data_IF_145659641882
#
_entry.id   IF_145659641882
#
_cell.length_a   1.000
_cell.length_b   1.000
_cell.length_c   1.000
_cell.angle_alpha   90.00
_cell.angle_beta   90.00
_cell.angle_gamma   90.00
#
_symmetry.space_group_name_H-M   'P 1'
#
loop_
_entity.id
_entity.type
_entity.pdbx_description
1 polymer ?
#
# COMPACT_ATOMS: atom_id res chain seq x y z
N UNK A 1 2.36 3.79 -6.92
CA UNK A 1 2.87 2.45 -6.41
C UNK A 1 4.87 1.98 -6.77
N UNK A 2 4.83 1.76 -7.64
CA UNK A 2 6.50 1.77 -8.12
C UNK A 2 7.17 2.38 -7.37
N UNK A 3 7.19 4.01 -7.89
CA UNK A 3 7.88 4.99 -7.04
C UNK A 3 7.74 4.75 -5.23
N UNK A 4 6.81 4.55 -4.59
CA UNK A 4 6.36 4.05 -3.50
C UNK A 4 7.10 2.98 -2.55
N UNK A 5 7.79 2.17 -4.15
CA UNK A 5 8.42 0.81 -3.55
C UNK A 5 10.01 0.83 -3.77
N UNK A 6 10.14 1.94 -4.55
CA UNK A 6 12.00 2.46 -4.79
C UNK A 6 12.09 3.05 -3.94
N UNK A 7 11.81 4.13 -3.08
CA UNK A 7 12.07 5.03 -1.75
C UNK A 7 11.83 4.55 -0.59
N UNK A 8 10.30 3.61 -0.68
CA UNK A 8 10.26 2.91 0.53
C UNK A 8 9.56 1.68 0.38
N UNK A 9 10.59 0.92 0.33
CA UNK A 9 9.96 -0.53 0.28
C UNK A 9 9.71 -1.07 1.57
N UNK A 10 10.18 -0.65 2.74
CA UNK A 10 9.82 -0.85 3.96
C UNK A 10 8.27 -0.81 4.16
N UNK A 11 7.52 0.07 3.85
CA UNK A 11 5.83 0.52 4.02
C UNK A 11 5.50 -0.61 3.71
N UNK A 12 5.56 -1.11 2.88
CA UNK A 12 4.74 -2.53 2.14
C UNK A 12 5.03 -3.93 2.82
N UNK A 13 6.53 -3.99 2.64
CA UNK A 13 7.22 -5.05 3.76
C UNK A 13 7.01 -4.91 4.87
N UNK A 14 6.55 -4.15 6.04
CA UNK A 14 6.16 -4.21 7.09
C UNK A 14 4.71 -4.68 7.30
N UNK A 15 3.54 -4.37 6.10
CA UNK A 15 2.54 -4.80 6.44
C UNK A 15 2.23 -5.65 5.71
N UNK A 16 3.10 -6.13 4.79
CA UNK A 16 3.20 -7.78 4.49
C UNK A 16 3.80 -8.77 5.33
N UNK A 17 4.51 -8.17 6.75
CA UNK A 17 4.66 -8.93 7.90
C UNK A 17 4.05 -8.81 9.03
N UNK A 18 2.92 -7.88 8.72
CA UNK A 18 1.48 -7.81 9.99
C UNK A 18 1.05 -9.37 10.35
N UNK A 19 0.22 -9.50 11.32
CA UNK A 19 0.03 -10.87 12.20
C UNK A 19 -0.97 -11.21 10.96
N UNK A 20 -2.09 -10.38 11.02
CA UNK A 20 -3.29 -10.48 10.10
C UNK A 20 -2.83 -10.70 8.54
N UNK A 21 -2.26 -9.32 7.61
CA UNK A 21 -2.13 -10.04 6.60
C UNK A 21 -1.41 -10.90 6.12
N UNK A 22 -0.54 -11.02 7.10
CA UNK A 22 0.56 -12.72 6.36
C UNK A 22 -0.70 -13.76 6.73
N UNK A 23 -1.30 -13.67 7.70
CA UNK A 23 -1.69 -15.51 7.75
C UNK A 23 -3.28 -16.09 7.24
N UNK A 24 -3.97 -14.42 6.42
CA UNK A 24 -4.84 -14.27 6.06
C UNK A 24 -4.83 -14.20 4.27
N UNK A 25 -3.68 -13.71 4.17
CA UNK A 25 -3.76 -13.34 2.65
C UNK A 25 -2.00 -14.10 1.83
N UNK A 26 -1.47 -14.42 2.62
CA UNK A 26 -0.27 -15.32 1.93
C UNK A 26 0.10 -16.26 2.79
N UNK A 27 -0.37 -17.21 1.67
CA UNK A 27 -0.15 -18.59 1.81
C UNK A 27 1.42 -18.99 2.31
N UNK A 28 1.44 -19.63 3.19
CA UNK A 28 3.28 -20.23 3.51
C UNK A 28 4.04 -19.12 3.63
N UNK A 29 3.71 -18.03 4.26
CA UNK A 29 4.64 -16.89 5.07
C UNK A 29 4.98 -17.09 6.31
N UNK A 30 5.92 -17.98 6.35
CA UNK A 30 6.70 -17.67 7.68
C UNK A 30 6.91 -16.39 7.88
N UNK A 31 7.37 -16.31 9.77
CA UNK A 31 7.50 -14.79 10.06
C UNK A 31 9.10 -14.27 9.48
N UNK A 32 9.16 -14.13 8.55
CA UNK A 32 10.61 -13.88 8.07
C UNK A 32 9.71 -12.55 6.53
N UNK A 33 10.70 -11.64 6.45
CA UNK A 33 10.12 -10.36 5.02
C UNK A 33 10.25 -10.92 3.86
N UNK A 34 11.42 -11.54 3.84
CA UNK A 34 11.68 -12.33 2.22
C UNK A 34 10.38 -13.25 1.70
N UNK A 35 10.41 -14.28 2.63
CA UNK A 35 9.21 -14.98 2.43
C UNK A 35 7.98 -14.72 2.40
N UNK A 36 7.43 -13.41 2.95
CA UNK A 36 6.09 -12.73 3.04
C UNK A 36 6.30 -11.90 1.38
N UNK A 37 7.37 -11.52 1.40
CA UNK A 37 7.24 -10.50 0.15
C UNK A 37 7.68 -11.81 -1.00
N UNK A 38 7.99 -12.95 -1.13
CA UNK A 38 8.04 -13.93 -2.14
C UNK A 38 6.91 -14.51 -2.67
N UNK A 39 6.24 -14.53 -1.21
CA UNK A 39 4.40 -15.22 -1.44
C UNK A 39 3.35 -14.32 -2.14
N UNK A 40 3.58 -12.99 -1.69
CA UNK A 40 3.14 -11.44 -2.05
C UNK A 40 3.29 -11.18 -3.85
N UNK A 41 4.21 -11.73 -4.47
CA UNK A 41 4.93 -11.37 -5.52
C UNK A 41 4.52 -12.34 -6.42
N UNK A 42 4.18 -14.09 -5.75
CA UNK A 42 3.65 -15.29 -6.40
C UNK A 42 2.48 -14.78 -6.47
N UNK A 43 1.29 -14.27 -5.63
CA UNK A 43 -0.22 -14.52 -5.69
C UNK A 43 -0.48 -13.03 -7.18
N UNK A 44 0.42 -12.58 -7.18
CA UNK A 44 0.73 -10.96 -8.11
C UNK A 44 0.90 -11.35 -9.17
N UNK A 45 1.95 -12.03 -9.69
CA UNK A 45 2.76 -12.87 -10.81
C UNK A 45 1.62 -13.07 -12.15
N UNK A 46 0.68 -13.21 -11.66
CA UNK A 46 -0.02 -13.42 -12.82
C UNK A 46 0.04 -12.50 -14.31
N UNK A 47 0.43 -10.90 -14.81
CA UNK A 47 0.56 -10.05 -15.61
C UNK A 47 1.83 -9.34 -15.16
N UNK A 48 2.60 -10.37 -14.08
CA UNK A 48 3.75 -9.43 -13.95
C UNK A 48 4.62 -8.85 -15.27
N UNK A 49 5.46 -7.83 -15.31
CA UNK A 49 6.54 -7.73 -16.24
C UNK A 49 7.38 -9.13 -16.53
N UNK A 50 7.96 -9.50 -17.75
CA UNK A 50 9.05 -10.46 -17.88
C UNK A 50 10.01 -9.93 -18.54
N UNK A 51 10.63 -8.52 -18.01
CA UNK A 51 12.13 -8.10 -18.23
C UNK A 51 11.62 -6.82 -16.52
N UNK A 52 12.71 -6.15 -16.75
CA UNK A 52 12.49 -4.99 -15.96
C UNK A 52 12.26 -3.77 -15.98
N UNK A 53 10.88 -3.35 -15.25
CA UNK A 53 10.44 -2.02 -15.47
C UNK A 53 11.53 -0.67 -16.37
N UNK A 54 11.49 -0.11 -16.77
CA UNK A 54 12.25 1.11 -17.84
C UNK A 54 12.70 1.98 -16.57
N UNK A 55 13.96 2.93 -16.02
CA UNK A 55 14.67 3.49 -15.47
C UNK A 55 14.69 2.67 -13.66
N UNK A 56 14.79 1.22 -13.62
CA UNK A 56 15.06 0.55 -12.63
C UNK A 56 16.60 -0.42 -12.57
N UNK A 57 17.22 -0.50 -11.93
CA UNK A 57 18.41 -1.68 -11.66
C UNK A 57 17.41 -2.80 -12.13
N UNK A 58 18.61 -3.51 -12.50
CA UNK A 58 18.23 -5.07 -12.69
C UNK A 58 18.59 -5.75 -11.38
N UNK A 59 19.34 -5.19 -10.62
CA UNK A 59 20.50 -5.69 -9.28
C UNK A 59 19.51 -4.93 -8.15
N UNK A 60 18.24 -4.30 -8.71
CA UNK A 60 17.42 -3.53 -7.75
C UNK A 60 17.08 -4.98 -6.61
N UNK A 61 17.29 -4.46 -5.06
CA UNK A 61 17.30 -5.78 -4.15
C UNK A 61 15.50 -5.92 -4.32
N UNK A 62 14.49 -4.78 -4.87
CA UNK A 62 13.08 -5.37 -4.64
C UNK A 62 12.60 -5.37 -6.11
N UNK A 63 13.20 -5.88 -7.06
CA UNK A 63 13.04 -5.87 -8.39
C UNK A 63 11.62 -6.76 -8.86
N UNK A 64 11.82 -8.01 -7.83
CA UNK A 64 10.62 -8.69 -8.31
C UNK A 64 9.37 -7.81 -8.02
N UNK A 65 9.07 -6.96 -6.94
CA UNK A 65 8.10 -6.14 -6.43
C UNK A 65 7.83 -5.12 -7.65
N UNK A 66 9.21 -4.65 -7.92
CA UNK A 66 8.82 -3.41 -8.93
C UNK A 66 8.13 -4.07 -10.51
N UNK A 67 8.49 -4.82 -10.76
CA UNK A 67 7.92 -6.12 -12.09
C UNK A 67 6.55 -6.04 -11.89
N UNK A 68 6.14 -6.05 -10.58
CA UNK A 68 4.49 -6.00 -10.24
C UNK A 68 3.60 -5.37 -11.27
N UNK A 69 2.27 -5.31 -11.84
CA UNK A 69 1.75 -4.81 -12.33
C UNK A 69 0.52 -4.51 -11.65
N UNK A 70 -0.09 -5.15 -10.73
CA UNK A 70 -1.22 -5.29 -9.91
C UNK A 70 -0.78 -5.72 -8.44
N UNK A 71 -1.11 -4.93 -7.29
CA UNK A 71 -0.70 -5.25 -5.95
C UNK A 71 -1.76 -5.50 -4.94
N UNK A 72 -2.38 -6.68 -5.25
CA UNK A 72 -3.81 -7.09 -4.36
C UNK A 72 -3.43 -8.15 -3.28
N UNK A 73 -3.91 -8.47 -2.57
CA UNK A 73 -4.50 -9.10 -0.98
C UNK A 73 -6.01 -9.76 -1.16
N UNK A 74 -6.27 -10.80 -1.20
CA UNK A 74 -7.20 -11.42 -1.02
C UNK A 74 -6.97 -13.03 -0.31
N UNK A 75 -8.42 -13.13 0.46
CA UNK A 75 -8.10 -14.61 0.78
C UNK A 75 -9.34 -15.34 0.04
N UNK A 76 -9.97 -17.00 -0.33
CA UNK A 76 -10.63 -17.67 -1.24
C UNK A 76 -11.78 -17.57 0.09
N UNK A 77 -12.86 -17.46 0.03
CA UNK A 77 -14.08 -17.61 0.71
C UNK A 77 -15.55 -18.60 0.35
N UNK A 78 -15.35 -19.84 0.93
CA UNK A 78 -16.42 -20.44 0.52
C UNK A 78 -17.47 -19.67 0.78
N UNK A 79 -18.79 -21.05 0.05
CA UNK A 79 -20.43 -20.29 0.15
C UNK A 79 -20.87 -20.23 2.19
N UNK A 80 -20.01 -21.36 2.66
CA UNK A 80 -20.30 -21.87 3.77
C UNK A 80 -19.77 -20.88 4.89
N UNK A 81 -18.67 -20.01 4.19
CA UNK A 81 -17.97 -19.25 4.69
C UNK A 81 -18.68 -18.22 5.10
N UNK A 82 -19.17 -18.15 4.40
CA UNK A 82 -19.95 -16.69 4.13
C UNK A 82 -21.65 -16.84 4.82
N UNK A 83 -22.54 -18.02 4.29
CA UNK A 83 -23.89 -18.32 5.01
C UNK A 83 -23.82 -19.14 5.90
N UNK A 84 -22.90 -19.47 6.82
CA UNK A 84 -22.79 -19.88 8.03
C UNK A 84 -22.92 -18.92 9.77
N UNK A 85 -23.20 -19.56 10.93
CA UNK A 85 -23.43 -18.77 11.83
C UNK A 85 -21.90 -17.42 11.47
N UNK A 86 -20.72 -18.31 11.72
CA UNK A 86 -19.78 -17.39 12.14
C UNK A 86 -19.52 -16.54 11.23
N UNK A 87 -20.12 -16.71 9.71
CA UNK A 87 -19.38 -15.97 8.41
C UNK A 87 -19.39 -14.36 8.56
N UNK A 88 -20.48 -14.06 9.51
CA UNK A 88 -20.18 -12.17 9.21
C UNK A 88 -18.54 -11.71 10.35
N UNK A 89 -18.46 -12.50 11.36
CA UNK A 89 -17.60 -12.55 11.83
C UNK A 89 -15.86 -12.63 11.35
N UNK A 90 -16.43 -13.71 10.22
CA UNK A 90 -15.35 -14.10 9.33
C UNK A 90 -14.50 -12.59 8.67
N UNK A 91 -15.91 -12.70 8.03
CA UNK A 91 -15.91 -11.57 7.11
C UNK A 91 -15.17 -10.25 7.52
N UNK A 92 -15.62 -9.59 8.65
CA UNK A 92 -15.35 -8.48 9.90
C UNK A 92 -13.67 -8.51 9.59
N UNK A 93 -13.43 -9.80 10.24
CA UNK A 93 -12.06 -10.56 10.71
C UNK A 93 -10.96 -10.30 9.51
N UNK A 94 -11.45 -10.84 8.24
CA UNK A 94 -10.56 -10.66 6.91
C UNK A 94 -10.51 -9.14 6.47
N UNK A 95 -11.40 -8.12 6.78
CA UNK A 95 -11.56 -7.07 6.43
C UNK A 95 -11.08 -6.26 7.35
N UNK A 96 -10.69 -6.43 8.69
CA UNK A 96 -9.82 -5.66 9.65
C UNK A 96 -8.64 -6.19 9.42
N UNK A 97 -8.03 -7.53 8.82
CA UNK A 97 -6.74 -7.32 8.44
C UNK A 97 -6.15 -6.41 6.81
N UNK A 98 -7.11 -6.22 6.14
CA UNK A 98 -7.00 -5.56 4.75
C UNK A 98 -6.64 -4.25 5.31
N UNK A 99 -7.49 -3.48 5.77
CA UNK A 99 -7.29 -2.40 6.88
C UNK A 99 -5.47 -1.43 6.46
N UNK A 100 -4.48 -2.02 7.45
CA UNK A 100 -3.21 -1.67 6.94
C UNK A 100 -3.01 -1.37 5.74
N UNK A 101 -3.34 -2.56 4.57
CA UNK A 101 -3.06 -2.47 3.76
C UNK A 101 -3.91 -1.63 3.05
N UNK A 102 -5.18 -1.12 2.78
CA UNK A 102 -5.87 0.15 2.40
C UNK A 102 -5.55 1.44 2.73
N UNK A 103 -5.09 1.51 3.91
CA UNK A 103 -4.37 2.63 4.40
C UNK A 103 -2.95 2.91 3.54
N UNK A 104 -2.43 1.80 3.70
CA UNK A 104 -0.86 2.11 2.54
C UNK A 104 -1.50 2.37 1.14
N UNK A 105 -2.04 2.13 0.58
CA UNK A 105 -2.55 2.06 -0.79
C UNK A 105 -2.94 3.70 -0.92
N UNK A 106 -4.04 4.04 -0.14
CA UNK A 106 -4.97 5.59 0.06
C UNK A 106 -3.43 6.35 0.30
N UNK A 107 -2.26 6.04 1.03
CA UNK A 107 -0.76 7.12 1.32
C UNK A 107 -0.17 7.09 0.00
N UNK A 108 -0.13 6.13 -0.68
CA UNK A 108 0.34 6.54 -1.74
C UNK A 108 -0.35 6.91 -3.44
N UNK A 109 -1.16 6.95 -3.21
CA UNK A 109 -1.89 7.14 -4.52
C UNK A 109 -2.45 8.54 -4.39
N UNK A 110 -3.03 8.56 -3.11
CA UNK A 110 -3.64 10.39 -2.29
C UNK A 110 -2.92 10.35 -0.98
N UNK A 111 -1.34 10.81 -1.71
CA UNK A 111 -0.98 11.08 -0.23
C UNK A 111 -1.86 12.60 0.40
N UNK A 112 -2.35 12.60 1.68
CA UNK A 112 -3.04 14.03 1.68
C UNK A 112 -1.99 14.92 1.85
N UNK A 113 -2.88 16.22 0.85
CA UNK A 113 -2.18 17.68 0.70
C UNK A 113 -2.81 17.83 2.10
N UNK A 114 -1.60 17.65 2.64
CA UNK A 114 -1.14 18.73 4.05
C UNK A 114 -1.51 20.19 3.77
N UNK A 115 -1.94 21.19 4.44
CA UNK A 115 -1.83 22.27 3.75
C UNK A 115 0.11 22.78 3.30
N UNK A 116 -0.32 23.20 2.03
CA UNK A 116 1.13 23.72 1.26
C UNK A 116 1.77 24.66 2.75
N UNK A 117 2.55 24.27 2.61
CA UNK A 117 3.51 25.39 3.67
C UNK A 117 3.79 27.12 2.79
N UNK A 118 2.73 27.02 1.83
CA UNK A 118 3.12 28.03 0.61
C UNK A 118 1.51 29.03 0.84
N UNK A 119 1.00 29.06 1.83
CA UNK A 119 -0.57 29.51 2.08
C UNK A 119 -0.11 30.93 2.86
N UNK A 120 1.42 30.89 3.91
CA UNK A 120 1.73 31.98 4.64
C UNK A 120 2.79 33.01 3.92
N UNK A 121 1.94 33.73 2.74
CA UNK A 121 2.44 34.95 2.01
C UNK A 121 1.74 35.90 1.90
N UNK A 122 -0.20 35.58 1.52
CA UNK A 122 -0.71 36.69 1.31
C UNK A 122 -1.75 37.08 2.20
N UNK A 123 -1.52 37.25 3.40
CA UNK A 123 -2.14 38.49 4.49
C UNK A 123 -1.26 39.84 4.73
N UNK A 124 -0.54 40.12 4.53
CA UNK A 124 0.03 41.67 4.90
C UNK A 124 0.18 42.70 3.48
N UNK A 125 -1.03 42.77 3.24
CA UNK A 125 -1.27 43.91 2.22
C UNK A 125 -2.92 44.93 2.47
N UNK A 126 -2.91 44.84 3.31
CA UNK A 126 -4.47 45.88 3.15
C UNK A 126 -4.20 46.61 5.21
N UNK A 127 -3.48 47.58 4.89
CA UNK A 127 -3.32 48.65 5.74
C UNK A 127 -2.13 49.64 5.29
N UNK A 128 -2.96 50.55 4.76
CA UNK A 128 -1.71 52.22 4.47
C UNK A 128 -1.99 52.17 3.15
N UNK A 129 -3.03 53.13 2.99
CA UNK A 129 -3.53 54.61 1.51
C UNK A 129 -4.56 54.97 2.34
N UNK A 130 -4.96 55.74 3.32
CA UNK A 130 -5.82 56.40 3.59
C UNK A 130 -4.96 57.23 4.00
N UNK A 131 -4.27 58.33 3.89
CA UNK A 131 -3.99 59.84 4.07
C UNK A 131 -3.48 60.29 3.27
N UNK A 132 -3.77 61.39 2.21
CA UNK A 132 -3.43 62.59 1.88
C UNK A 132 -4.01 63.25 0.75
N UNK A 133 -4.78 64.53 0.97
CA UNK A 133 -5.01 65.52 0.26
C UNK A 133 -6.19 65.30 -0.86
#
# INVERSE_FOLDING_TARGET
>A
MRNSIDHHPERLKKILMEVGVRKSFLSDARKQESKAVKAFVASNAGNALKTKPKGYSADHKDIELLRLRNYTIGSKLTGQDVTGADGMDRVVGLMRCMKPFIMYLNSVVMPDEGPSEDDESASTAISAEEESS
#
